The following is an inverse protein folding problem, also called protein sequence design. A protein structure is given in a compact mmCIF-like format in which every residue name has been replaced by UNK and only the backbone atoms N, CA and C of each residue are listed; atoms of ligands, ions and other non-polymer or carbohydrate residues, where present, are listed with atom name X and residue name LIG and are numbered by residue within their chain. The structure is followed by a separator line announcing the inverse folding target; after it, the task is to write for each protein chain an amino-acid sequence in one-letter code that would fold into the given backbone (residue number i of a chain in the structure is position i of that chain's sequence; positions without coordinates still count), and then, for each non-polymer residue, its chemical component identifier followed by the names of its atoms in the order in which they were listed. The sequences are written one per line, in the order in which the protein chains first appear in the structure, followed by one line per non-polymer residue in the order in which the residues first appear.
data_IF_314326805318
#
_entry.id   IF_314326805318
#
_cell.length_a   1.000
_cell.length_b   1.000
_cell.length_c   1.000
_cell.angle_alpha   90.00
_cell.angle_beta   90.00
_cell.angle_gamma   90.00
#
_symmetry.space_group_name_H-M   'P 1'
#
loop_
_entity.id
_entity.type
_entity.pdbx_description
1 polymer ?
#
# COMPACT_ATOMS: atom_id res chain seq x y z
N UNK A 1 -8.92 18.26 12.01
CA UNK A 1 -8.26 18.62 11.67
C UNK A 1 -7.55 17.61 10.91
N UNK A 2 -7.56 16.29 10.90
CA UNK A 2 -6.52 14.93 10.88
C UNK A 2 -7.23 14.08 9.87
N UNK A 3 -8.32 14.14 9.81
CA UNK A 3 -9.00 13.34 8.36
C UNK A 3 -8.55 13.97 7.15
N UNK A 4 -8.51 15.21 6.93
CA UNK A 4 -8.06 15.54 5.53
C UNK A 4 -6.89 15.92 5.40
N UNK A 5 -5.53 15.58 6.29
CA UNK A 5 -4.49 15.22 6.40
C UNK A 5 -4.02 13.71 5.67
N UNK A 6 -5.06 12.84 6.53
CA UNK A 6 -4.71 11.68 5.94
C UNK A 6 -5.40 11.16 4.81
N UNK A 7 -6.25 11.76 4.51
CA UNK A 7 -6.94 11.16 2.69
C UNK A 7 -6.02 12.54 1.65
N UNK A 8 -5.22 13.21 2.12
CA UNK A 8 -4.16 13.94 1.14
C UNK A 8 -3.31 13.20 1.00
N UNK A 9 -2.44 12.35 2.23
CA UNK A 9 -1.23 11.67 2.24
C UNK A 9 -1.89 10.34 1.31
N UNK A 10 -2.81 9.35 1.46
CA UNK A 10 -3.46 8.72 0.73
C UNK A 10 -3.39 8.64 -0.94
N UNK A 11 -3.65 9.87 -0.97
CA UNK A 11 -3.77 10.79 -2.55
C UNK A 11 -2.94 10.27 -3.02
N UNK A 12 -1.38 10.80 -2.34
CA UNK A 12 -0.10 10.75 -2.98
C UNK A 12 0.42 9.49 -2.25
N UNK A 13 0.13 8.75 -1.94
CA UNK A 13 0.96 7.46 -1.44
C UNK A 13 0.32 6.07 -2.63
N UNK A 14 -0.53 6.34 -2.70
CA UNK A 14 -1.60 5.23 -3.55
C UNK A 14 -1.09 5.06 -5.28
N UNK A 15 -0.47 5.95 -6.13
CA UNK A 15 -0.35 5.67 -7.08
C UNK A 15 1.14 5.59 -7.09
N UNK A 16 1.90 5.95 -6.01
CA UNK A 16 3.13 5.07 -6.33
C UNK A 16 3.60 4.04 -5.69
N UNK A 17 2.62 3.92 -4.80
CA UNK A 17 3.17 2.04 -4.63
C UNK A 17 2.17 1.10 -5.96
N UNK A 18 1.17 1.90 -6.55
CA UNK A 18 0.01 1.12 -7.71
C UNK A 18 1.55 1.21 -9.37
N UNK A 19 2.51 2.18 -9.22
CA UNK A 19 3.38 2.90 -9.71
C UNK A 19 4.68 1.11 -9.81
N UNK A 20 4.86 1.25 -8.25
CA UNK A 20 5.91 -0.13 -8.26
C UNK A 20 5.43 -1.42 -8.24
N UNK A 21 3.80 -1.70 -8.08
CA UNK A 21 3.70 -3.00 -8.71
C UNK A 21 3.35 -3.08 -10.03
N UNK A 22 3.16 -1.74 -10.97
CA UNK A 22 3.18 -2.27 -12.40
C UNK A 22 4.83 -2.44 -12.49
N UNK A 23 6.00 -1.61 -12.31
CA UNK A 23 7.55 -2.27 -12.14
C UNK A 23 8.04 -3.30 -11.98
N UNK A 24 7.19 -4.35 -11.02
CA UNK A 24 7.65 -5.35 -10.48
C UNK A 24 6.82 -6.49 -11.03
N UNK A 25 5.57 -6.34 -11.19
CA UNK A 25 4.47 -7.72 -11.57
C UNK A 25 4.12 -7.26 -13.57
N UNK A 26 3.42 -8.21 -14.28
CA UNK A 26 3.54 -7.95 -15.09
C UNK A 26 2.13 -7.42 -15.11
N UNK A 27 1.19 -6.65 -14.98
CA UNK A 27 0.47 -5.66 -14.67
C UNK A 27 0.21 -4.34 -15.52
N UNK A 28 -0.98 -4.21 -16.10
CA UNK A 28 -1.34 -3.00 -16.49
C UNK A 28 -1.64 -2.27 -15.33
N UNK A 29 -1.76 -0.84 -15.75
CA UNK A 29 -2.10 -0.01 -14.92
C UNK A 29 -3.42 -0.25 -13.85
N UNK A 30 -4.74 -0.37 -14.56
CA UNK A 30 -5.94 -1.15 -13.91
C UNK A 30 -5.73 -2.08 -12.93
N UNK A 31 -4.97 -3.33 -13.98
CA UNK A 31 -4.83 -4.58 -12.47
C UNK A 31 -4.03 -4.40 -11.78
N UNK A 32 -3.29 -3.96 -11.99
CA UNK A 32 -2.21 -3.11 -10.33
C UNK A 32 -2.95 -2.11 -9.43
N UNK A 33 -3.72 -1.28 -10.12
CA UNK A 33 -4.72 -0.84 -9.25
C UNK A 33 -5.63 -1.96 -8.66
N UNK A 34 -6.52 -2.56 -9.01
CA UNK A 34 -7.33 -3.60 -8.31
C UNK A 34 -6.79 -4.20 -7.59
N UNK A 35 -5.79 -5.25 -8.33
CA UNK A 35 -4.88 -6.08 -7.00
C UNK A 35 -4.33 -5.15 -5.65
N UNK A 36 -3.98 -3.97 -5.77
CA UNK A 36 -3.57 -2.98 -4.93
C UNK A 36 -5.17 -3.10 -3.96
N UNK A 37 -5.92 -2.18 -4.42
CA UNK A 37 -7.45 -1.89 -3.87
C UNK A 37 -7.32 -3.18 -2.78
N UNK A 38 -7.54 -4.48 -3.64
CA UNK A 38 -7.94 -5.82 -3.13
C UNK A 38 -7.05 -6.08 -1.80
N UNK A 39 -5.67 -5.36 -1.79
CA UNK A 39 -5.13 -6.34 -0.95
C UNK A 39 -5.49 -5.81 0.65
N UNK A 40 -5.03 -6.21 1.42
CA UNK A 40 -5.44 -6.82 3.15
C UNK A 40 -4.09 -5.10 3.72
N UNK A 41 -3.04 -5.30 2.39
CA UNK A 41 -1.85 -4.30 2.68
C UNK A 41 -2.83 -2.79 2.46
N UNK A 42 -3.69 -3.09 1.67
CA UNK A 42 -4.32 -1.61 1.38
C UNK A 42 -5.58 -1.64 2.76
N UNK A 43 -6.39 -2.46 2.62
CA UNK A 43 -7.51 -2.33 3.52
C UNK A 43 -6.16 -1.73 5.25
N UNK A 44 -5.41 -2.45 5.03
CA UNK A 44 -4.95 -1.79 6.71
C UNK A 44 -4.36 -0.18 6.25
N UNK A 45 -3.62 -0.04 4.85
CA UNK A 45 -3.50 1.63 4.78
C UNK A 45 -4.34 2.62 4.97
N UNK A 46 -5.72 1.85 4.48
CA UNK A 46 -6.50 2.80 4.93
C UNK A 46 -7.43 3.09 6.13
N UNK A 47 -7.36 2.41 6.84
CA UNK A 47 -7.43 2.40 8.68
C UNK A 47 -6.40 3.56 9.06
N UNK A 48 -6.56 4.66 9.50
CA UNK A 48 -6.15 5.29 9.80
C UNK A 48 -5.13 5.49 11.41
N UNK A 49 -5.88 4.35 12.25
CA UNK A 49 -5.34 3.82 13.63
C UNK A 49 -4.28 2.60 13.13
N UNK A 50 -3.85 2.08 12.40
CA UNK A 50 -2.62 1.27 11.94
C UNK A 50 -1.56 1.83 11.67
N UNK A 51 -1.68 3.31 11.63
CA UNK A 51 -0.24 4.27 11.15
C UNK A 51 0.63 3.93 9.72
N UNK A 52 -0.11 2.83 9.37
CA UNK A 52 0.62 2.48 7.78
C UNK A 52 0.87 3.98 6.80
N UNK A 53 0.09 4.47 7.01
CA UNK A 53 0.11 5.76 5.82
C UNK A 53 1.32 6.28 6.52
N UNK A 54 2.27 6.33 7.48
CA UNK A 54 3.43 7.03 7.44
C UNK A 54 4.58 6.26 6.99
N UNK A 55 4.03 5.02 5.97
CA UNK A 55 5.51 4.34 5.92
C UNK A 55 5.76 4.96 4.37
N UNK A 56 6.91 4.10 3.61
CA UNK A 56 7.38 4.68 2.23
C UNK A 56 6.34 3.91 1.48
N UNK A 57 6.48 4.51 0.15
CA UNK A 57 5.62 3.88 -0.88
C UNK A 57 6.54 2.47 -1.39
N UNK A 58 7.92 2.42 -1.15
CA UNK A 58 8.43 0.89 -1.34
C UNK A 58 8.40 0.53 -0.19
N UNK A 59 8.36 0.25 1.16
CA UNK A 59 7.76 -0.07 2.11
C UNK A 59 7.05 -1.09 1.92
N UNK A 60 5.26 -0.03 1.57
CA UNK A 60 3.99 -0.69 1.64
C UNK A 60 3.86 -1.39 0.13
N UNK A 61 4.57 -1.19 -1.22
CA UNK A 61 4.84 -2.08 -2.15
C UNK A 61 5.56 -3.49 -1.02
N UNK A 62 6.77 -3.56 -0.39
CA UNK A 62 7.17 -4.52 -0.08
C UNK A 62 5.82 -5.61 0.89
N UNK A 63 5.36 -4.63 1.30
CA UNK A 63 4.22 -5.67 2.27
C UNK A 63 3.37 -6.71 1.65
N UNK A 64 2.82 -5.71 0.00
CA UNK A 64 2.32 -6.00 -0.48
C UNK A 64 3.03 -7.61 -1.30
N UNK A 65 3.96 -7.46 -1.85
CA UNK A 65 4.50 -8.22 -2.72
C UNK A 65 5.01 -9.64 -1.51
N UNK A 66 5.04 -9.12 -0.03
CA UNK A 66 5.02 -10.52 0.79
C UNK A 66 3.70 -11.26 0.63
N UNK A 67 2.57 -10.25 0.47
CA UNK A 67 1.14 -11.02 1.03
C UNK A 67 0.35 -11.38 -0.83
N UNK A 68 1.03 -10.80 -1.74
CA UNK A 68 0.94 -12.07 -2.77
C UNK A 68 1.87 -13.26 -3.38
N UNK A 69 3.06 -13.37 -2.39
CA UNK A 69 3.83 -14.47 -2.27
C UNK A 69 3.38 -15.41 -1.20
N UNK A 70 2.97 -14.76 0.17
CA UNK A 70 2.50 -15.45 0.94
C UNK A 70 1.46 -16.19 1.90
N UNK A 71 0.54 -15.00 0.79
CA UNK A 71 -0.82 -14.79 1.53
C UNK A 71 -1.14 -13.91 2.79
N UNK A 72 -0.28 -13.07 3.59
CA UNK A 72 -0.29 -12.81 4.64
C UNK A 72 1.02 -11.50 4.42
N UNK A 73 1.28 -10.46 5.92
CA UNK A 73 2.25 -9.89 5.57
C UNK A 73 2.67 -9.37 6.99
N UNK A 74 3.57 -8.85 7.22
CA UNK A 74 4.34 -8.03 8.22
C UNK A 74 4.31 -6.96 8.80
N UNK A 75 3.91 -6.36 10.16
CA UNK A 75 4.23 -5.19 9.50
C UNK A 75 5.75 -4.87 9.64
N UNK A 76 6.40 -3.77 9.39
CA UNK A 76 7.77 -3.31 9.50
C UNK A 76 7.81 -3.29 11.06
N UNK A 77 9.34 -3.28 11.61
CA UNK A 77 9.33 -3.37 13.26
C UNK A 77 9.74 -1.76 12.94
N UNK A 78 9.16 -0.91 14.10
CA UNK A 78 10.00 0.21 14.33
C UNK A 78 11.34 -0.01 14.51
N UNK A 79 12.42 0.18 14.06
CA UNK A 79 13.66 0.53 14.64
C UNK A 79 14.25 1.69 15.39
#
# INVERSE_FOLDING_TARGET
MEKQKFEAVLTLLVPQVIRLITEHYPYDEVTASREFYESEVYSALEQEDTKVWHLSPLTLFNMFDEEKKTGTFTFPEEV
#
